data_IF_423234750752
#
_entry.id   IF_423234750752
#
_cell.length_a   1.000
_cell.length_b   1.000
_cell.length_c   1.000
_cell.angle_alpha   90.00
_cell.angle_beta   90.00
_cell.angle_gamma   90.00
#
_symmetry.space_group_name_H-M   'P 1'
#
loop_
_entity.id
_entity.type
_entity.pdbx_description
1 polymer ?
#
# COMPACT_ATOMS: atom_id res chain seq x y z
N UNK A 1 32.47 -6.23 -2.82
CA UNK A 1 31.95 -5.73 -1.54
C UNK A 1 30.08 -5.32 -2.38
N UNK A 2 30.21 -4.81 -3.35
CA UNK A 2 28.87 -3.86 -3.78
C UNK A 2 27.57 -4.82 -4.11
N UNK A 3 28.25 -6.25 -4.61
CA UNK A 3 27.87 -6.96 -5.31
C UNK A 3 26.55 -7.84 -4.47
N UNK A 4 27.63 -7.97 -3.16
CA UNK A 4 26.31 -8.87 -1.72
C UNK A 4 25.44 -7.99 -1.55
N UNK A 5 26.12 -6.35 -1.36
CA UNK A 5 24.93 -5.82 -0.86
C UNK A 5 23.54 -5.18 -1.13
N UNK A 6 23.47 -5.51 -2.73
CA UNK A 6 22.59 -5.61 -3.38
C UNK A 6 21.57 -7.41 -3.30
N UNK A 7 22.24 -8.59 -3.36
CA UNK A 7 21.49 -9.31 -3.00
C UNK A 7 20.57 -9.33 -1.44
N UNK A 8 21.90 -9.21 -0.61
CA UNK A 8 21.00 -9.00 0.80
C UNK A 8 19.42 -7.89 0.76
N UNK A 9 19.39 -6.89 -0.38
CA UNK A 9 18.36 -6.16 -0.32
C UNK A 9 16.95 -6.78 -1.10
N UNK A 10 17.55 -7.60 -1.84
CA UNK A 10 16.33 -8.66 -3.04
C UNK A 10 15.83 -9.78 -1.92
N UNK A 11 16.73 -10.22 -1.41
CA UNK A 11 16.02 -11.21 -0.34
C UNK A 11 15.37 -10.11 1.19
N UNK A 12 15.72 -9.24 1.83
CA UNK A 12 15.36 -8.37 2.60
C UNK A 12 13.28 -8.67 2.04
N UNK A 13 13.77 -7.83 1.06
CA UNK A 13 12.42 -7.27 0.52
C UNK A 13 11.65 -8.75 -0.03
N UNK A 14 11.78 -10.24 -0.43
CA UNK A 14 11.14 -10.92 -0.82
C UNK A 14 10.65 -11.60 0.51
N UNK A 15 11.75 -11.43 1.40
CA UNK A 15 11.29 -12.20 2.85
C UNK A 15 9.68 -11.22 3.51
N UNK A 16 10.44 -10.16 3.52
CA UNK A 16 9.17 -9.11 4.05
C UNK A 16 7.85 -9.31 3.42
N UNK A 17 7.64 -9.20 1.62
CA UNK A 17 6.52 -9.76 0.95
C UNK A 17 6.09 -10.97 1.25
N UNK A 18 6.63 -12.22 1.48
CA UNK A 18 6.40 -13.51 1.60
C UNK A 18 5.92 -13.35 3.12
N UNK A 19 6.33 -12.93 4.21
CA UNK A 19 5.39 -12.66 5.35
C UNK A 19 4.22 -12.29 5.26
N UNK A 20 4.14 -10.75 5.05
CA UNK A 20 2.79 -9.74 4.36
C UNK A 20 1.78 -10.97 3.74
N UNK A 21 2.24 -11.66 2.86
CA UNK A 21 1.06 -12.70 1.90
C UNK A 21 0.86 -13.44 2.89
N UNK A 22 1.78 -14.00 4.07
CA UNK A 22 1.16 -15.38 4.64
C UNK A 22 0.20 -14.72 5.92
N UNK A 23 0.48 -13.47 6.69
CA UNK A 23 -0.03 -13.11 7.10
C UNK A 23 -1.52 -12.54 6.65
N UNK A 24 -1.66 -11.84 5.33
CA UNK A 24 -2.84 -11.75 4.83
C UNK A 24 -4.19 -13.10 4.40
N UNK A 25 -2.84 -14.12 4.12
CA UNK A 25 -3.57 -15.05 3.81
C UNK A 25 -4.54 -15.60 4.75
N UNK A 26 -3.75 -15.39 6.52
CA UNK A 26 -4.54 -16.03 7.78
C UNK A 26 -5.33 -14.81 8.47
N UNK A 27 -5.59 -14.13 7.85
CA UNK A 27 -6.21 -12.82 8.44
C UNK A 27 -7.62 -13.14 8.24
N UNK A 28 -8.51 -12.82 9.25
CA UNK A 28 -9.80 -12.79 9.16
C UNK A 28 -10.54 -11.38 8.82
N UNK A 29 -10.94 -11.57 8.04
CA UNK A 29 -11.45 -9.91 7.57
C UNK A 29 -12.46 -9.57 8.32
N UNK A 30 -12.36 -7.68 8.83
CA UNK A 30 -12.77 -7.61 9.37
C UNK A 30 -14.18 -6.26 8.84
N UNK A 31 -15.11 -5.85 9.64
CA UNK A 31 -16.13 -5.14 8.83
C UNK A 31 -15.89 -4.43 7.98
N UNK A 32 -15.20 -3.64 8.06
CA UNK A 32 -15.07 -2.08 7.69
C UNK A 32 -14.22 -3.01 6.33
N UNK A 33 -13.65 -4.20 6.10
CA UNK A 33 -12.98 -4.06 4.53
C UNK A 33 -14.01 -5.34 3.87
N UNK A 34 -14.73 -5.80 4.68
CA UNK A 34 -16.03 -6.21 3.54
C UNK A 34 -17.00 -5.43 3.09
N UNK A 35 -16.93 -3.95 3.63
CA UNK A 35 -18.21 -3.01 3.72
C UNK A 35 -17.58 -2.46 2.39
N UNK A 36 -16.31 -2.21 2.48
CA UNK A 36 -15.54 -1.88 0.99
C UNK A 36 -15.84 -2.44 -0.14
N UNK A 37 -15.81 -4.07 -0.11
CA UNK A 37 -16.15 -4.71 -0.76
C UNK A 37 -17.50 -4.84 -1.38
N UNK A 38 -18.54 -4.61 -0.48
CA UNK A 38 -19.78 -4.61 -0.86
C UNK A 38 -19.58 -3.51 -1.40
N UNK A 39 -19.81 -2.21 -1.32
CA UNK A 39 -19.64 -0.98 -1.66
C UNK A 39 -19.28 -1.30 -2.84
N UNK A 40 -18.00 -1.25 -3.51
CA UNK A 40 -17.70 -1.41 -4.83
C UNK A 40 -18.77 -2.42 -5.56
N UNK A 41 -19.24 -3.75 -4.74
CA UNK A 41 -20.26 -4.39 -5.80
C UNK A 41 -21.20 -4.15 -6.26
N UNK A 42 -21.84 -3.34 -5.24
CA UNK A 42 -23.13 -3.39 -5.48
C UNK A 42 -23.76 -1.50 -5.33
N UNK A 43 -22.69 -1.04 -5.39
CA UNK A 43 -22.88 0.73 -5.92
C UNK A 43 -22.47 1.04 -7.27
N UNK A 44 -23.06 1.75 -7.88
CA UNK A 44 -22.52 2.63 -9.32
C UNK A 44 -21.38 3.81 -8.66
N UNK A 45 -20.51 3.81 -10.07
CA UNK A 45 -19.52 5.00 -9.22
C UNK A 45 -20.32 6.45 -8.50
N UNK A 46 -21.38 7.20 -9.30
CA UNK A 46 -22.12 8.09 -8.86
C UNK A 46 -22.53 8.15 -7.32
N UNK A 47 -23.27 6.35 -6.81
CA UNK A 47 -23.54 6.63 -6.10
C UNK A 47 -22.60 6.19 -4.77
N UNK A 48 -21.62 5.58 -4.96
CA UNK A 48 -20.55 5.14 -4.34
C UNK A 48 -19.35 6.47 -4.29
N UNK A 49 -19.74 7.80 -4.74
CA UNK A 49 -19.30 9.44 -4.60
C UNK A 49 -19.95 10.08 -3.81
N UNK A 50 -21.42 9.50 -3.73
CA UNK A 50 -22.19 10.31 -2.65
C UNK A 50 -22.01 9.35 -1.01
N UNK A 51 -22.01 8.63 -1.12
CA UNK A 51 -21.70 7.31 -0.08
C UNK A 51 -20.42 8.42 0.75
N UNK A 52 -19.50 8.13 0.11
CA UNK A 52 -17.99 8.43 0.69
C UNK A 52 -18.22 10.23 0.79
N UNK A 53 -18.46 10.76 0.83
CA UNK A 53 -18.95 12.07 1.36
C UNK A 53 -19.93 12.43 2.74
N UNK A 54 -20.67 11.00 2.51
CA UNK A 54 -21.12 11.17 3.82
C UNK A 54 -19.92 10.42 5.18
N UNK A 55 -19.59 9.48 4.46
CA UNK A 55 -19.04 8.54 5.32
C UNK A 55 -17.05 9.60 5.87
N UNK A 56 -17.10 10.87 5.08
CA UNK A 56 -16.02 11.40 5.55
C UNK A 56 -14.60 10.83 5.23
N UNK A 57 -14.93 9.60 4.43
CA UNK A 57 -13.35 8.85 3.86
C UNK A 57 -12.75 9.43 2.23
N UNK A 58 -11.75 9.59 1.86
CA UNK A 58 -11.37 9.65 0.78
C UNK A 58 -11.33 8.44 0.05
N UNK A 59 -12.07 8.64 -1.65
CA UNK A 59 -12.86 7.81 -2.40
C UNK A 59 -12.01 6.85 -3.41
N UNK A 60 -10.33 7.14 -3.03
CA UNK A 60 -9.44 6.80 -3.91
C UNK A 60 -9.09 5.65 -3.48
N UNK A 61 -8.79 4.81 -2.67
CA UNK A 61 -9.23 3.21 -1.80
C UNK A 61 -10.46 2.89 -2.38
N UNK A 62 -10.87 3.33 -2.65
CA UNK A 62 -12.78 2.62 -3.70
C UNK A 62 -12.57 2.78 -4.91
N UNK A 63 -12.06 3.56 -5.45
CA UNK A 63 -11.73 3.63 -7.23
C UNK A 63 -10.33 3.07 -7.18
N UNK A 64 -9.88 2.67 -6.70
CA UNK A 64 -8.42 1.65 -6.91
C UNK A 64 -9.04 0.24 -6.80
N UNK A 65 -9.93 -0.30 -5.76
CA UNK A 65 -10.55 -1.21 -5.33
C UNK A 65 -11.50 -1.95 -6.77
N UNK A 66 -12.51 -0.78 -7.12
CA UNK A 66 -13.51 -1.13 -7.96
C UNK A 66 -13.57 -1.76 -8.90
N UNK A 67 -12.29 -1.64 -9.60
CA UNK A 67 -12.13 -2.21 -11.55
C UNK A 67 -12.38 -3.52 -10.89
N UNK A 68 -11.44 -3.73 -10.06
CA UNK A 68 -11.38 -5.76 -9.60
C UNK A 68 -12.24 -6.15 -9.16
N UNK A 69 -13.31 -5.63 -8.41
CA UNK A 69 -14.36 -6.01 -7.67
C UNK A 69 -15.51 -6.07 -8.89
N UNK A 70 -15.42 -5.29 -10.01
CA UNK A 70 -16.50 -5.12 -11.07
C UNK A 70 -16.15 -6.11 -12.63
N UNK A 71 -14.92 -6.96 -11.91
CA UNK A 71 -14.25 -7.66 -13.17
C UNK A 71 -14.87 -9.65 -12.32
N UNK A 72 -15.27 -9.36 -11.20
CA UNK A 72 -16.00 -10.63 -10.31
C UNK A 72 -14.77 -10.84 -9.74
N UNK A 73 -13.64 -10.45 -8.89
CA UNK A 73 -12.92 -10.59 -7.99
C UNK A 73 -13.52 -10.51 -6.75
N UNK A 74 -13.44 -11.73 -5.97
CA UNK A 74 -14.08 -12.19 -4.60
C UNK A 74 -12.69 -11.12 -3.52
N UNK A 75 -13.28 -10.96 -2.68
CA UNK A 75 -13.01 -10.08 -1.29
C UNK A 75 -11.47 -10.32 -1.29
N UNK A 76 -10.87 -11.32 -1.80
CA UNK A 76 -9.22 -10.99 -1.69
C UNK A 76 -8.73 -10.28 -2.76
N UNK A 77 -9.29 -9.90 -3.37
CA UNK A 77 -8.69 -8.89 -4.21
C UNK A 77 -7.71 -6.85 -3.33
N UNK A 78 -8.44 -7.27 -2.39
CA UNK A 78 -8.29 -6.30 -0.99
C UNK A 78 -7.20 -6.38 -0.25
N UNK A 79 -6.91 -7.77 -0.26
CA UNK A 79 -5.49 -8.19 0.74
C UNK A 79 -4.41 -8.05 -0.74
N UNK A 80 -4.94 -8.47 -1.95
CA UNK A 80 -3.97 -8.96 -2.31
C UNK A 80 -2.98 -7.57 -3.19
N UNK A 81 -3.95 -6.22 -3.29
CA UNK A 81 -3.78 -4.58 -3.22
C UNK A 81 -2.89 -4.47 -2.21
N UNK A 82 -3.49 -4.43 -1.39
CA UNK A 82 -2.70 -3.99 0.09
C UNK A 82 -1.73 -4.66 0.15
N UNK A 83 -1.54 -5.37 -0.15
CA UNK A 83 -0.16 -6.29 0.12
C UNK A 83 0.97 -6.02 -0.75
N UNK A 84 0.51 -5.36 -2.15
CA UNK A 84 1.14 -4.91 -3.40
C UNK A 84 1.53 -3.69 -3.12
N UNK A 85 0.59 -2.59 -2.25
CA UNK A 85 1.46 -1.62 -2.60
C UNK A 85 2.05 -1.38 -1.12
N UNK A 86 1.91 -1.79 0.06
CA UNK A 86 3.17 -1.97 0.90
C UNK A 86 4.22 -2.75 0.63
N UNK A 87 4.70 -4.07 -0.29
CA UNK A 87 5.64 -3.91 -0.71
C UNK A 87 6.03 -3.47 -1.39
N UNK A 88 5.23 -3.08 -2.90
CA UNK A 88 6.24 -1.64 -3.37
C UNK A 88 6.93 -0.85 -2.54
N UNK A 89 6.58 0.22 -1.48
CA UNK A 89 6.60 1.01 -0.74
C UNK A 89 7.99 0.18 0.21
N UNK A 90 7.99 -1.19 0.52
CA UNK A 90 9.13 -1.99 1.53
C UNK A 90 10.36 -1.90 -0.05
N UNK A 91 10.04 -2.44 -0.90
CA UNK A 91 10.66 -1.88 -2.70
C UNK A 91 11.66 -0.63 -2.19
N UNK A 92 11.01 0.75 -2.17
CA UNK A 92 11.48 1.70 -2.09
C UNK A 92 12.24 2.14 -1.13
N UNK A 93 11.71 2.01 0.25
CA UNK A 93 12.59 1.88 1.40
C UNK A 93 13.87 0.79 0.79
N UNK A 94 14.63 -0.47 0.79
CA UNK A 94 14.83 -0.88 0.40
C UNK A 94 16.43 -0.27 -0.21
N UNK A 95 16.16 -0.10 -1.57
CA UNK A 95 16.42 0.73 -2.84
C UNK A 95 16.88 1.72 -3.18
N UNK A 96 15.88 2.56 -2.14
CA UNK A 96 16.32 3.84 -2.56
C UNK A 96 16.43 5.17 -0.94
N UNK A 97 16.38 4.11 0.31
CA UNK A 97 16.49 4.76 1.20
C UNK A 97 17.77 5.15 1.20
N UNK A 98 18.60 5.88 2.29
CA UNK A 98 20.17 6.27 3.02
C UNK A 98 20.46 5.27 3.95
N UNK A 99 18.67 4.75 4.65
CA UNK A 99 19.47 3.72 6.14
C UNK A 99 19.99 2.63 6.17
N UNK A 100 20.78 2.59 7.18
CA UNK A 100 21.47 1.26 7.33
C UNK A 100 20.34 -0.37 7.54
N UNK A 101 21.17 -0.89 6.93
CA UNK A 101 20.35 -2.36 7.11
C UNK A 101 19.31 -2.81 8.01
N UNK A 102 20.15 -2.53 9.24
CA UNK A 102 19.52 -2.86 10.70
C UNK A 102 18.26 -1.64 10.65
N UNK A 103 18.05 -0.47 10.59
CA UNK A 103 17.07 0.53 10.46
C UNK A 103 15.90 0.05 9.30
N UNK A 104 16.29 -0.42 8.29
CA UNK A 104 15.37 -0.93 7.04
C UNK A 104 15.06 -1.64 7.31
N UNK A 105 15.48 -2.60 8.42
CA UNK A 105 14.85 -4.04 9.20
C UNK A 105 13.65 -4.06 10.05
N UNK A 106 14.14 -2.90 11.06
CA UNK A 106 13.08 -2.56 12.06
C UNK A 106 11.87 -1.67 11.52
N UNK A 107 12.75 -0.48 10.17
CA UNK A 107 11.36 -0.29 9.80
C UNK A 107 10.23 -1.32 9.41
N UNK A 108 10.67 -2.17 8.67
CA UNK A 108 9.57 -2.95 7.52
C UNK A 108 8.95 -3.92 8.52
N UNK A 109 9.50 -4.73 9.50
CA UNK A 109 9.08 -5.67 10.35
C UNK A 109 8.57 -4.87 11.94
N UNK A 110 8.42 -3.48 11.55
CA UNK A 110 7.47 -2.74 12.48
C UNK A 110 6.08 -3.23 12.64
N UNK A 111 5.39 -3.42 13.56
CA UNK A 111 3.67 -3.55 13.31
C UNK A 111 2.98 -2.90 12.23
N UNK A 112 2.69 -1.52 12.17
CA UNK A 112 2.54 -1.14 10.88
C UNK A 112 2.62 -1.65 9.91
N UNK A 113 4.05 -1.72 9.59
CA UNK A 113 4.86 -1.66 7.95
C UNK A 113 4.15 -3.56 7.93
N UNK A 114 4.31 -4.08 8.63
CA UNK A 114 4.42 -5.81 8.59
C UNK A 114 2.97 -6.09 8.60
N UNK A 115 2.25 -5.56 9.19
CA UNK A 115 0.63 -6.24 10.06
C UNK A 115 -0.36 -5.03 9.29
N UNK A 116 -0.57 -4.29 10.11
CA UNK A 116 -1.61 -3.24 9.91
C UNK A 116 -1.87 -2.77 8.51
N UNK A 117 -0.41 -2.38 7.60
CA UNK A 117 -0.65 -2.07 6.17
C UNK A 117 -0.92 -2.95 5.16
N UNK A 118 -0.66 -3.95 5.17
CA UNK A 118 -0.26 -4.82 4.14
C UNK A 118 -1.80 -5.70 4.44
N UNK A 119 -1.89 -6.42 5.39
CA UNK A 119 -2.74 -7.17 6.06
C UNK A 119 -4.60 -6.78 6.08
N UNK A 120 -4.65 -5.85 6.68
CA UNK A 120 -5.97 -4.91 7.04
C UNK A 120 -5.93 -4.33 6.12
N UNK A 121 -6.95 -4.84 4.46
CA UNK A 121 -7.16 -4.18 3.69
C UNK A 121 -7.67 -2.65 3.45
N UNK A 122 -6.91 -1.54 4.27
CA UNK A 122 -8.22 -0.43 4.37
C UNK A 122 -6.80 0.68 3.11
N UNK A 123 -7.53 1.85 3.60
CA UNK A 123 -6.96 2.90 2.60
C UNK A 123 -5.65 3.50 2.99
N UNK A 124 -5.18 2.50 4.34
CA UNK A 124 -4.03 2.99 4.90
C UNK A 124 -2.62 2.25 4.52
N UNK A 125 -3.08 1.10 3.64
CA UNK A 125 -2.40 0.63 2.66
C UNK A 125 -1.33 1.68 1.69
N UNK A 126 -2.02 2.86 1.51
CA UNK A 126 -1.65 3.67 0.42
C UNK A 126 -0.21 4.33 0.97
N UNK A 127 -0.65 4.66 2.35
CA UNK A 127 0.16 5.63 2.66
C UNK A 127 1.87 5.50 3.03
N UNK A 128 2.60 4.22 3.60
CA UNK A 128 3.54 4.09 3.25
C UNK A 128 3.93 4.24 1.71
N UNK A 129 3.48 3.89 0.52
CA UNK A 129 4.14 3.86 -0.61
C UNK A 129 4.30 5.56 -0.98
N UNK A 130 3.36 6.34 -0.64
CA UNK A 130 3.09 7.52 -0.80
C UNK A 130 4.16 8.72 -0.05
N UNK A 131 4.30 8.26 1.28
CA UNK A 131 5.40 8.95 1.74
C UNK A 131 7.00 8.32 1.23
N UNK A 132 6.87 7.17 1.31
CA UNK A 132 8.28 6.90 0.05
C UNK A 132 8.65 7.32 -0.98
N UNK A 133 7.36 7.28 -1.58
CA UNK A 133 8.13 7.86 -3.05
C UNK A 133 7.85 9.36 -3.14
N UNK A 134 7.15 10.03 -1.92
CA UNK A 134 7.31 11.66 -2.15
C UNK A 134 9.23 10.95 -0.73
N UNK A 135 9.48 11.03 -0.05
CA UNK A 135 10.78 11.22 -0.03
C UNK A 135 12.09 10.96 -0.49
N UNK A 136 11.54 9.91 -1.63
CA UNK A 136 12.31 9.31 -2.98
C UNK A 136 12.34 10.42 -4.02
N UNK A 137 11.56 11.07 -4.10
CA UNK A 137 11.49 12.47 -5.42
C UNK A 137 11.86 13.67 -4.38
N UNK A 138 11.71 13.94 -3.39
CA UNK A 138 12.39 15.01 -2.56
C UNK A 138 13.36 15.68 -2.83
N UNK A 139 14.86 14.38 -3.16
CA UNK A 139 16.28 14.73 -3.32
C UNK A 139 16.32 15.74 -4.96
N UNK A 140 15.10 15.40 -5.48
CA UNK A 140 15.12 15.96 -7.51
C UNK A 140 14.13 17.03 -7.63
N UNK A 141 12.83 17.93 -6.79
CA UNK A 141 12.08 17.95 -7.00
C UNK A 141 11.86 18.91 -7.75
N UNK A 142 12.90 19.60 -8.60
CA UNK A 142 12.66 20.15 -9.49
C UNK A 142 12.54 19.69 -10.84
N UNK A 143 12.56 18.38 -10.66
CA UNK A 143 12.73 17.54 -12.25
C UNK A 143 11.09 16.86 -12.43
N UNK A 144 10.62 16.49 -11.14
CA UNK A 144 9.47 16.09 -11.30
C UNK A 144 8.65 16.59 -10.41
N UNK A 145 8.38 18.44 -10.26
CA UNK A 145 7.55 18.75 -9.52
C UNK A 145 6.08 18.43 -9.49
N UNK A 146 5.09 18.28 -10.65
CA UNK A 146 3.76 17.96 -10.98
C UNK A 146 4.10 16.71 -10.27
N UNK A 147 4.56 16.17 -10.11
CA UNK A 147 4.38 14.49 -9.82
C UNK A 147 4.54 14.64 -8.41
N UNK A 148 5.41 15.01 -8.13
CA UNK A 148 5.83 15.32 -6.41
C UNK A 148 4.64 16.00 -5.73
N UNK A 149 4.07 17.02 -6.06
CA UNK A 149 2.67 18.04 -5.87
C UNK A 149 1.26 16.91 -5.87
N UNK A 150 1.05 16.02 -7.10
CA UNK A 150 0.14 15.33 -7.18
C UNK A 150 -0.12 14.05 -5.93
N UNK A 151 1.54 13.55 -5.54
CA UNK A 151 1.66 12.70 -4.70
C UNK A 151 1.13 13.17 -3.05
N UNK A 152 1.53 14.28 -2.96
CA UNK A 152 1.34 14.92 -1.71
C UNK A 152 -0.20 15.51 -1.47
N UNK A 153 -1.03 15.64 -2.94
CA UNK A 153 -1.96 16.08 -2.82
C UNK A 153 -3.07 14.96 -2.61
N UNK A 154 -2.47 13.16 -2.78
CA UNK A 154 -3.06 12.02 -2.22
C UNK A 154 -2.93 11.40 -1.40
N UNK A 155 -1.70 12.19 -0.29
CA UNK A 155 -1.51 11.59 1.22
C UNK A 155 -2.40 12.48 2.06
#
# INVERSE_FOLDING_TARGET
>A
MKENSRLWRWILWGVFTAVAILLAVRHEPWYDEYHVWFMCRDMSLPELWRAMTEEGHFIFWHLLIFPFVRLGCSYWCLQAVSVALVSAAAWLLVMRSPFTLPMQVLIMFSYPMIYEFPVVARCYALIPLLLFAIATLYRQPGKNLWLYCSLIGLL
#
